data_IF_872744281182
#
_entry.id   IF_872744281182
#
_cell.length_a   1.000
_cell.length_b   1.000
_cell.length_c   1.000
_cell.angle_alpha   90.00
_cell.angle_beta   90.00
_cell.angle_gamma   90.00
#
_symmetry.space_group_name_H-M   'P 1'
#
loop_
_entity.id
_entity.type
_entity.pdbx_description
1 polymer ?
#
# COMPACT_ATOMS: atom_id res chain seq x y z
N UNK A 1 9.30 10.80 14.47
CA UNK A 1 10.40 10.12 14.35
C UNK A 1 11.22 11.03 13.98
N UNK A 2 12.77 10.96 14.25
CA UNK A 2 13.79 11.80 13.12
C UNK A 2 14.05 10.52 12.34
N UNK A 3 14.28 10.82 11.21
CA UNK A 3 14.62 9.78 10.25
C UNK A 3 16.29 9.72 10.42
N UNK A 4 16.77 10.60 11.02
CA UNK A 4 18.63 10.23 11.14
C UNK A 4 18.63 8.98 12.35
N UNK A 5 17.93 9.31 13.47
CA UNK A 5 18.13 7.41 14.39
C UNK A 5 17.22 6.82 13.16
N UNK A 6 16.89 6.97 12.78
CA UNK A 6 16.19 5.46 12.04
C UNK A 6 17.75 5.09 10.86
N UNK A 7 18.17 5.90 10.25
CA UNK A 7 19.47 5.51 9.41
C UNK A 7 20.31 5.63 10.15
N UNK A 8 21.01 5.70 11.33
CA UNK A 8 21.85 5.61 12.09
C UNK A 8 21.60 4.38 12.46
N UNK A 9 20.55 3.78 13.17
CA UNK A 9 20.46 2.70 13.57
C UNK A 9 20.32 1.64 12.42
N UNK A 10 20.09 1.86 10.79
CA UNK A 10 20.08 0.66 10.22
C UNK A 10 21.50 0.71 9.57
N UNK A 11 22.29 1.70 9.56
CA UNK A 11 23.43 1.71 9.19
C UNK A 11 24.61 0.60 10.31
N UNK A 12 24.19 0.99 11.22
CA UNK A 12 24.58 -0.21 12.71
C UNK A 12 24.57 -1.45 12.52
N UNK A 13 23.59 -1.97 11.82
CA UNK A 13 23.05 -3.02 11.97
C UNK A 13 23.39 -4.14 10.59
N UNK A 14 23.61 -3.05 9.46
CA UNK A 14 24.26 -3.31 8.30
C UNK A 14 26.15 -3.66 8.57
N UNK A 15 26.63 -2.60 9.46
CA UNK A 15 27.89 -2.74 9.59
C UNK A 15 28.19 -4.65 10.36
N UNK A 16 27.06 -4.19 11.65
CA UNK A 16 27.45 -5.59 12.58
C UNK A 16 27.50 -6.95 11.67
N UNK A 17 26.07 -6.88 10.39
CA UNK A 17 25.79 -8.00 9.67
C UNK A 17 27.61 -7.87 8.59
N UNK A 18 27.77 -7.20 8.68
CA UNK A 18 29.11 -6.95 7.75
C UNK A 18 30.18 -7.66 8.60
N UNK A 19 30.82 -7.15 10.02
CA UNK A 19 31.41 -7.74 10.29
C UNK A 19 31.33 -9.03 10.55
N UNK A 20 29.94 -9.96 10.71
CA UNK A 20 30.18 -11.02 11.05
C UNK A 20 30.01 -12.16 10.08
N UNK A 21 30.34 -11.37 9.36
CA UNK A 21 30.51 -12.13 7.51
C UNK A 21 28.95 -12.79 6.88
N UNK A 22 27.92 -12.40 7.54
CA UNK A 22 26.82 -12.83 7.01
C UNK A 22 26.17 -11.40 6.22
N UNK A 23 26.89 -10.93 5.36
CA UNK A 23 26.47 -9.75 4.84
C UNK A 23 25.32 -10.40 3.90
N UNK A 24 25.37 -11.84 2.99
CA UNK A 24 24.47 -12.11 1.90
C UNK A 24 23.30 -12.29 2.23
N UNK A 25 23.19 -13.25 3.81
CA UNK A 25 22.28 -13.82 3.96
C UNK A 25 21.51 -12.56 4.42
N UNK A 26 21.78 -11.73 5.24
CA UNK A 26 21.33 -10.47 5.72
C UNK A 26 20.22 -9.61 4.53
N UNK A 27 21.41 -9.62 3.96
CA UNK A 27 20.47 -8.61 2.15
C UNK A 27 19.76 -9.45 1.46
N UNK A 28 19.80 -10.90 1.62
CA UNK A 28 18.77 -11.93 1.41
C UNK A 28 17.30 -11.55 1.98
N UNK A 29 17.69 -11.36 3.11
CA UNK A 29 16.55 -11.30 4.34
C UNK A 29 15.67 -9.91 3.78
N UNK A 30 16.44 -8.75 3.72
CA UNK A 30 16.14 -7.94 3.62
C UNK A 30 15.46 -7.22 1.65
N UNK A 31 16.06 -8.20 1.03
CA UNK A 31 14.76 -8.13 -0.42
C UNK A 31 13.37 -8.52 0.16
N UNK A 32 13.88 -10.28 0.53
CA UNK A 32 12.83 -10.80 0.94
C UNK A 32 11.30 -10.13 1.74
N UNK A 33 11.72 -9.48 2.84
CA UNK A 33 11.40 -8.30 3.68
C UNK A 33 10.78 -7.26 2.83
N UNK A 34 11.25 -6.54 2.16
CA UNK A 34 11.00 -5.40 0.86
C UNK A 34 9.92 -5.99 0.22
N UNK A 35 10.35 -7.48 -0.33
CA UNK A 35 9.12 -7.98 -1.42
C UNK A 35 7.71 -8.23 -0.60
N UNK A 36 7.61 -8.81 0.36
CA UNK A 36 6.54 -8.96 1.30
C UNK A 36 6.18 -7.78 2.02
N UNK A 37 6.26 -6.25 1.92
CA UNK A 37 6.25 -4.97 2.70
C UNK A 37 5.30 -4.94 0.90
N UNK A 38 5.98 -4.70 0.35
CA UNK A 38 5.38 -4.09 -1.45
C UNK A 38 4.18 -5.16 -1.58
N UNK A 39 4.10 -6.76 -1.07
CA UNK A 39 3.54 -7.52 -1.60
C UNK A 39 2.06 -7.15 -0.85
N UNK A 40 2.27 -6.72 0.59
CA UNK A 40 1.42 -6.46 1.51
C UNK A 40 0.91 -5.39 1.28
N UNK A 41 1.15 -4.15 0.55
CA UNK A 41 1.25 -2.67 0.39
C UNK A 41 0.02 -2.81 -0.80
N UNK A 42 -0.12 -3.62 -1.21
CA UNK A 42 -1.05 -3.83 -2.54
C UNK A 42 -2.44 -4.26 -1.90
N UNK A 43 -2.55 -4.78 -0.64
CA UNK A 43 -3.73 -5.34 -0.61
C UNK A 43 -4.13 -4.03 0.67
N UNK A 44 -3.80 -3.10 1.25
CA UNK A 44 -4.40 -1.90 0.96
C UNK A 44 -4.32 -1.57 0.18
N UNK A 45 -6.05 -1.23 -0.51
CA UNK A 45 -6.57 -0.24 -1.29
C UNK A 45 -5.80 0.86 -1.07
N UNK A 46 -4.90 1.56 -1.86
CA UNK A 46 -4.32 2.73 -2.21
C UNK A 46 -5.32 3.72 -2.53
N UNK A 47 -6.53 3.63 -2.56
CA UNK A 47 -7.72 3.54 -2.65
C UNK A 47 -7.70 4.45 -3.96
N UNK A 48 -8.09 3.61 -5.34
CA UNK A 48 -7.97 4.75 -6.71
C UNK A 48 -8.66 5.81 -6.07
N UNK A 49 -7.70 6.92 -6.43
CA UNK A 49 -8.23 8.19 -6.04
C UNK A 49 -9.95 8.39 -6.81
N UNK A 50 -10.81 8.30 -6.06
CA UNK A 50 -12.02 9.34 -6.31
C UNK A 50 -12.12 10.17 -6.99
N UNK A 51 -11.72 10.47 -8.48
CA UNK A 51 -11.73 11.70 -8.88
C UNK A 51 -12.42 12.09 -9.29
N UNK A 52 -13.89 11.61 -9.23
CA UNK A 52 -15.03 11.42 -9.48
C UNK A 52 -16.33 10.96 -8.56
N UNK A 53 -17.04 12.53 -7.79
CA UNK A 53 -18.04 11.85 -7.01
C UNK A 53 -19.30 10.71 -7.62
N UNK A 54 -19.39 9.57 -6.56
CA UNK A 54 -20.45 9.21 -7.47
C UNK A 54 -21.98 9.21 -7.47
N UNK A 55 -22.29 9.93 -8.00
CA UNK A 55 -23.27 10.89 -8.30
C UNK A 55 -24.68 9.67 -8.32
N UNK A 56 -25.38 9.15 -7.31
CA UNK A 56 -26.42 8.47 -7.59
C UNK A 56 -27.89 8.82 -7.82
N UNK A 57 -27.67 8.70 -8.99
CA UNK A 57 -28.93 8.65 -9.76
C UNK A 57 -29.95 7.92 -9.49
N UNK A 58 -30.67 8.57 -8.50
CA UNK A 58 -32.18 7.85 -7.92
C UNK A 58 -33.11 7.34 -9.50
N UNK A 59 -32.32 6.40 -10.12
CA UNK A 59 -33.40 5.70 -11.44
C UNK A 59 -35.09 5.75 -10.48
N UNK A 60 -35.31 5.47 -9.55
CA UNK A 60 -36.55 5.02 -9.02
C UNK A 60 -37.83 5.85 -9.88
N UNK A 61 -37.85 7.28 -9.94
CA UNK A 61 -38.31 8.09 -10.00
C UNK A 61 -38.89 8.39 -11.75
N UNK A 62 -37.76 7.59 -13.07
CA UNK A 62 -38.19 7.77 -14.28
C UNK A 62 -39.14 6.48 -14.55
N UNK A 63 -39.10 5.46 -13.78
CA UNK A 63 -40.05 3.92 -14.02
C UNK A 63 -41.48 4.10 -13.74
N UNK A 64 -41.96 5.23 -13.00
CA UNK A 64 -43.22 5.71 -12.40
C UNK A 64 -43.69 6.39 -13.52
N UNK A 65 -43.75 6.94 -14.28
CA UNK A 65 -44.07 7.83 -15.10
C UNK A 65 -44.59 7.14 -16.64
N UNK A 66 -44.02 6.64 -16.95
CA UNK A 66 -43.69 5.99 -18.33
C UNK A 66 -45.02 4.75 -18.24
N UNK A 67 -45.37 4.16 -16.69
CA UNK A 67 -46.63 3.30 -16.74
C UNK A 67 -48.27 3.65 -16.45
N UNK A 68 -47.62 5.48 -16.90
CA UNK A 68 -49.30 5.55 -16.28
C UNK A 68 -49.87 6.64 -18.14
N UNK A 69 -49.16 5.85 -18.91
CA UNK A 69 -49.58 7.12 -20.14
C UNK A 69 -49.81 5.24 -21.05
N UNK A 70 -50.91 4.53 -20.89
CA UNK A 70 -51.34 3.40 -21.72
C UNK A 70 -52.35 3.22 -21.12
#
# INVERSE_FOLDING_TARGET
MNFDKLTDFAITIVLAAALAGNLDSFTTWVYVARAKLFYESRTESWGSPDFFPYVKTNTSKLQRQSSHRH
#
